data_IF_025436444095
#
_entry.id   IF_025436444095
#
_cell.length_a   1.000
_cell.length_b   1.000
_cell.length_c   1.000
_cell.angle_alpha   90.00
_cell.angle_beta   90.00
_cell.angle_gamma   90.00
#
_symmetry.space_group_name_H-M   'P 1'
#
loop_
_entity.id
_entity.type
_entity.pdbx_description
1 polymer ?
#
# COMPACT_ATOMS: atom_id res chain seq x y z
N UNK A 1 1.99 25.96 -22.49
CA UNK A 1 1.27 25.55 -20.79
C UNK A 1 0.06 25.49 -21.03
N UNK A 2 -1.05 27.10 -21.13
CA UNK A 2 -2.16 26.85 -21.51
C UNK A 2 -2.68 26.12 -22.34
N UNK A 3 -2.65 25.14 -23.03
CA UNK A 3 -2.98 24.19 -24.33
C UNK A 3 -2.53 22.60 -23.33
N UNK A 4 -1.44 22.45 -22.80
CA UNK A 4 -1.90 21.08 -21.96
C UNK A 4 -2.42 21.45 -20.73
N UNK A 5 -2.74 22.30 -20.15
CA UNK A 5 -3.26 22.47 -18.95
C UNK A 5 -4.74 21.94 -19.35
N UNK A 6 -5.09 22.55 -20.15
CA UNK A 6 -6.75 21.86 -21.12
C UNK A 6 -6.73 21.20 -21.37
N UNK A 7 -5.90 20.05 -22.09
CA UNK A 7 -5.75 18.66 -22.53
C UNK A 7 -5.88 18.06 -21.39
N UNK A 8 -5.20 18.00 -19.76
CA UNK A 8 -5.46 17.24 -18.86
C UNK A 8 -6.55 17.44 -18.07
N UNK A 9 -7.31 18.62 -18.10
CA UNK A 9 -8.55 18.59 -17.72
C UNK A 9 -9.68 17.93 -18.48
N UNK A 10 -9.75 18.41 -19.90
CA UNK A 10 -10.08 17.47 -20.92
C UNK A 10 -10.40 15.59 -21.06
N UNK A 11 -8.76 15.36 -20.41
CA UNK A 11 -8.72 13.75 -20.33
C UNK A 11 -9.58 13.83 -18.96
N UNK A 12 -9.09 14.39 -17.92
CA UNK A 12 -10.10 14.22 -16.41
C UNK A 12 -11.39 13.57 -16.64
N UNK A 13 -12.15 14.79 -17.00
CA UNK A 13 -12.96 14.99 -17.18
C UNK A 13 -14.22 13.79 -18.17
N UNK A 14 -13.14 13.51 -18.86
CA UNK A 14 -13.32 12.24 -19.97
C UNK A 14 -13.16 10.75 -19.96
N UNK A 15 -12.78 10.74 -18.88
CA UNK A 15 -11.99 9.74 -18.22
C UNK A 15 -12.84 8.90 -17.29
N UNK A 16 -14.04 10.40 -16.06
CA UNK A 16 -14.58 10.01 -15.45
C UNK A 16 -16.04 9.87 -15.81
N UNK A 17 -16.18 10.56 -16.78
CA UNK A 17 -18.10 11.11 -17.40
C UNK A 17 -18.41 9.87 -18.71
N UNK A 18 -16.91 9.99 -19.25
CA UNK A 18 -17.51 8.71 -20.99
C UNK A 18 -17.76 7.21 -20.45
N UNK A 19 -18.58 7.05 -20.68
CA UNK A 19 -18.93 5.26 -20.63
C UNK A 19 -18.21 4.16 -21.12
N UNK A 20 -17.63 4.94 -22.09
CA UNK A 20 -16.57 4.16 -23.84
C UNK A 20 -15.46 4.30 -23.25
N UNK A 21 -15.07 5.12 -22.37
CA UNK A 21 -13.47 5.60 -22.17
C UNK A 21 -12.96 4.02 -21.44
N UNK A 22 -11.93 3.38 -22.10
CA UNK A 22 -11.22 2.92 -21.80
C UNK A 22 -10.21 2.76 -20.36
N UNK A 23 -10.38 1.89 -19.32
CA UNK A 23 -9.19 2.05 -18.40
C UNK A 23 -7.76 2.05 -18.63
N UNK A 24 -7.64 1.26 -20.14
CA UNK A 24 -5.96 1.39 -20.43
C UNK A 24 -6.17 0.64 -21.89
N UNK A 25 -5.44 1.24 -22.50
CA UNK A 25 -5.02 1.10 -23.88
C UNK A 25 -4.20 -0.32 -23.85
N UNK A 26 -4.00 -1.95 -23.73
CA UNK A 26 -3.66 -2.65 -23.87
C UNK A 26 -2.67 -2.69 -24.82
N UNK A 27 -1.06 -2.63 -24.94
CA UNK A 27 -0.36 -3.26 -26.21
C UNK A 27 0.90 -3.98 -25.65
N UNK A 28 0.97 -4.89 -25.77
CA UNK A 28 2.39 -5.79 -25.95
C UNK A 28 3.65 -4.96 -25.45
N UNK A 29 4.22 -5.25 -24.68
CA UNK A 29 5.63 -4.79 -24.24
C UNK A 29 6.82 -4.19 -25.12
N UNK A 30 6.62 -4.95 -25.85
CA UNK A 30 7.74 -5.15 -27.11
C UNK A 30 7.41 -3.83 -28.25
N UNK A 31 5.94 -4.00 -28.60
CA UNK A 31 4.92 -2.89 -29.51
C UNK A 31 5.40 -1.17 -29.24
N UNK A 32 5.21 -1.75 -27.44
CA UNK A 32 5.19 -0.57 -27.25
C UNK A 32 6.29 0.32 -27.04
N UNK A 33 7.28 -0.47 -26.53
CA UNK A 33 9.08 -0.47 -26.44
C UNK A 33 9.43 0.01 -28.15
N UNK A 34 9.07 -0.57 -28.97
CA UNK A 34 9.15 -0.23 -30.33
C UNK A 34 8.68 1.36 -30.72
N UNK A 35 7.39 1.54 -30.48
CA UNK A 35 6.66 2.70 -30.94
C UNK A 35 7.26 3.63 -30.30
N UNK A 36 7.99 4.00 -28.43
CA UNK A 36 8.53 4.61 -28.12
C UNK A 36 9.87 5.25 -29.17
N UNK A 37 10.74 4.05 -28.73
CA UNK A 37 12.00 4.13 -29.85
C UNK A 37 11.81 4.99 -30.80
N UNK A 38 11.16 4.87 -32.05
CA UNK A 38 10.48 5.77 -33.21
C UNK A 38 10.32 6.73 -33.27
N UNK A 39 9.38 6.96 -31.82
CA UNK A 39 8.82 8.55 -31.71
C UNK A 39 9.99 9.11 -31.18
N UNK A 40 11.22 8.49 -30.62
CA UNK A 40 12.21 9.29 -29.95
C UNK A 40 12.63 9.88 -31.13
N UNK A 41 13.16 9.25 -32.32
CA UNK A 41 13.85 9.49 -33.53
C UNK A 41 12.99 10.27 -34.74
N UNK A 42 11.83 10.31 -34.34
CA UNK A 42 10.79 10.79 -35.45
C UNK A 42 9.73 11.87 -34.99
N UNK A 43 9.28 11.34 -34.25
CA UNK A 43 7.86 11.98 -32.99
C UNK A 43 7.93 13.39 -33.17
N UNK A 44 7.18 13.90 -33.84
CA UNK A 44 6.50 15.34 -32.76
C UNK A 44 6.39 15.54 -31.83
N UNK A 45 7.13 16.64 -30.88
CA UNK A 45 7.06 16.54 -29.60
C UNK A 45 5.52 17.01 -29.17
N UNK A 46 4.95 17.96 -29.54
CA UNK A 46 3.73 18.23 -29.56
C UNK A 46 2.83 17.28 -29.34
N UNK A 47 3.04 15.98 -30.18
CA UNK A 47 2.30 14.53 -29.83
C UNK A 47 2.43 14.03 -28.91
N UNK A 48 3.83 14.26 -28.12
CA UNK A 48 4.10 13.53 -27.06
C UNK A 48 3.20 13.61 -26.09
N UNK A 49 2.25 14.62 -25.16
CA UNK A 49 1.26 14.40 -23.85
C UNK A 49 -0.23 13.66 -24.42
N UNK A 50 -0.09 14.09 -25.61
CA UNK A 50 -1.56 12.99 -26.26
C UNK A 50 -1.64 11.92 -26.24
N UNK A 51 -0.06 11.04 -27.02
CA UNK A 51 0.20 9.72 -26.87
C UNK A 51 0.84 9.09 -25.27
N UNK A 52 0.91 9.61 -24.75
CA UNK A 52 1.17 9.20 -23.15
C UNK A 52 -0.06 9.39 -22.67
N UNK A 53 -0.86 10.14 -22.62
CA UNK A 53 -2.00 9.84 -22.16
C UNK A 53 -3.20 8.75 -22.83
N UNK A 54 -2.52 8.74 -24.18
CA UNK A 54 -3.60 7.42 -25.14
C UNK A 54 -3.46 6.51 -24.78
N UNK A 55 -1.77 5.95 -24.25
CA UNK A 55 -1.50 4.47 -24.05
C UNK A 55 -1.21 4.06 -22.39
N UNK A 56 -1.25 5.27 -21.78
CA UNK A 56 -1.17 4.64 -20.40
C UNK A 56 -2.97 3.89 -19.64
N UNK A 57 -2.58 3.81 -18.12
CA UNK A 57 -3.28 3.57 -17.39
C UNK A 57 -4.37 4.65 -16.79
N UNK A 58 -5.89 4.56 -16.55
CA UNK A 58 -6.61 5.96 -16.39
C UNK A 58 -7.26 5.28 -14.85
N UNK A 59 -6.38 6.17 -14.07
CA UNK A 59 -7.14 5.06 -12.37
C UNK A 59 -8.05 6.02 -12.32
N UNK A 60 -8.47 7.30 -12.75
CA UNK A 60 -9.79 8.15 -12.48
C UNK A 60 -10.66 7.31 -13.09
N UNK A 61 -10.25 6.20 -13.86
CA UNK A 61 -11.77 5.92 -14.82
C UNK A 61 -12.32 4.80 -13.35
N UNK A 62 -13.68 5.10 -13.86
CA UNK A 62 -14.39 4.63 -12.54
C UNK A 62 -14.68 2.93 -12.35
N UNK A 63 -13.88 2.26 -13.96
CA UNK A 63 -14.07 0.69 -14.25
C UNK A 63 -12.56 0.45 -13.74
N UNK A 64 -11.80 1.10 -13.08
CA UNK A 64 -10.59 1.03 -12.12
C UNK A 64 -10.61 0.44 -11.20
N UNK A 65 -10.68 -0.87 -11.09
CA UNK A 65 -10.84 -1.61 -9.41
C UNK A 65 -9.93 -2.44 -9.20
N UNK A 66 -8.64 -2.14 -9.89
CA UNK A 66 -7.65 -3.49 -9.69
C UNK A 66 -6.68 -2.88 -8.89
N UNK A 67 -5.02 -2.74 -8.95
CA UNK A 67 -4.22 -1.82 -8.31
C UNK A 67 -4.79 -1.14 -6.66
N UNK A 68 -3.46 -1.36 -5.73
CA UNK A 68 -3.81 -0.46 -4.43
C UNK A 68 -2.82 0.85 -5.05
N UNK A 69 -3.96 1.56 -6.21
CA UNK A 69 -3.44 2.86 -6.89
C UNK A 69 -4.75 3.62 -6.64
N UNK A 70 -4.19 4.90 -5.47
CA UNK A 70 -5.76 5.83 -5.54
C UNK A 70 -5.49 6.96 -6.58
N UNK A 71 -7.03 7.19 -6.74
CA UNK A 71 -7.53 8.49 -7.23
C UNK A 71 -6.62 9.48 -6.62
N UNK A 72 -6.06 10.55 -7.50
CA UNK A 72 -5.13 11.70 -6.77
C UNK A 72 -6.41 12.86 -6.75
N UNK A 73 -6.54 13.62 -5.33
CA UNK A 73 -7.33 14.58 -5.44
C UNK A 73 -6.73 15.96 -6.21
N UNK A 74 -7.69 16.45 -7.13
CA UNK A 74 -6.77 17.26 -8.15
C UNK A 74 -6.05 18.85 -7.36
N UNK A 75 -6.45 18.77 -5.97
CA UNK A 75 -5.85 20.10 -5.44
C UNK A 75 -4.26 19.54 -5.68
N UNK A 76 -3.90 18.31 -5.09
CA UNK A 76 -2.42 17.66 -4.73
C UNK A 76 -1.89 17.62 -5.97
N UNK A 77 -2.17 18.20 -7.68
CA UNK A 77 -1.39 18.45 -8.89
C UNK A 77 -0.76 19.77 -8.31
N UNK A 78 -1.70 20.95 -7.85
CA UNK A 78 -0.75 22.03 -7.65
C UNK A 78 0.44 22.17 -6.74
N UNK A 79 0.29 21.49 -5.78
CA UNK A 79 1.38 20.63 -4.91
C UNK A 79 2.49 20.13 -5.88
N UNK A 80 1.94 19.17 -6.49
CA UNK A 80 3.05 18.33 -6.98
C UNK A 80 4.19 19.41 -8.15
N UNK A 81 3.19 20.34 -8.80
CA UNK A 81 3.61 21.20 -9.85
C UNK A 81 4.95 22.20 -9.17
N UNK A 82 4.24 22.64 -8.07
CA UNK A 82 4.95 23.56 -7.03
C UNK A 82 6.41 22.91 -6.38
N UNK A 83 6.42 21.60 -6.71
CA UNK A 83 7.32 20.65 -5.55
C UNK A 83 8.29 20.65 -6.84
N UNK A 84 7.76 20.44 -8.06
CA UNK A 84 8.82 20.12 -9.06
C UNK A 84 9.40 20.92 -9.78
N UNK A 85 8.64 23.15 -9.33
CA UNK A 85 9.20 24.13 -9.91
C UNK A 85 10.45 23.95 -9.24
N UNK A 86 10.16 24.32 -7.43
CA UNK A 86 11.20 24.66 -6.30
C UNK A 86 12.44 23.63 -6.59
N UNK A 87 11.94 22.16 -6.59
CA UNK A 87 13.12 21.38 -6.57
C UNK A 87 13.79 21.38 -5.57
N UNK A 88 13.42 21.61 -4.31
CA UNK A 88 14.34 21.91 -3.05
C UNK A 88 14.25 20.59 -2.41
N UNK A 89 15.61 19.68 -2.27
CA UNK A 89 15.60 18.84 -1.66
C UNK A 89 15.05 19.03 0.20
N UNK A 90 15.24 18.05 0.75
CA UNK A 90 14.82 18.10 2.57
C UNK A 90 15.94 17.39 3.40
N UNK A 91 17.36 17.54 2.66
CA UNK A 91 18.36 17.08 3.33
C UNK A 91 18.82 17.90 4.57
N UNK A 92 19.26 18.66 4.60
CA UNK A 92 19.29 19.68 5.48
C UNK A 92 18.08 20.69 5.51
N UNK A 93 18.26 21.55 6.72
CA UNK A 93 16.70 22.82 6.72
C UNK A 93 17.64 23.59 5.77
N UNK A 94 18.32 23.91 5.43
CA UNK A 94 19.01 25.23 4.44
C UNK A 94 18.09 25.07 2.90
N UNK A 95 18.22 23.45 2.80
CA UNK A 95 17.57 23.42 1.69
C UNK A 95 16.04 22.93 1.49
N UNK A 96 15.48 22.74 2.57
CA UNK A 96 14.36 22.57 2.67
C UNK A 96 13.13 23.71 3.14
N UNK A 97 13.89 24.28 4.17
CA UNK A 97 13.46 25.19 5.23
C UNK A 97 11.71 24.65 5.50
N UNK A 98 10.76 25.61 4.97
CA UNK A 98 9.22 25.38 5.20
C UNK A 98 8.77 24.04 4.86
N UNK A 99 8.98 23.15 3.96
CA UNK A 99 8.90 21.84 3.81
C UNK A 99 9.45 20.81 5.08
N UNK A 100 10.31 20.95 5.69
CA UNK A 100 10.86 20.41 6.52
C UNK A 100 9.87 20.58 7.77
N UNK A 101 9.51 21.71 8.28
CA UNK A 101 8.32 21.99 9.79
C UNK A 101 7.17 21.67 9.34
N UNK A 102 6.68 21.64 7.74
CA UNK A 102 5.39 20.98 7.16
C UNK A 102 5.11 19.49 7.57
N UNK A 103 6.54 18.95 7.44
CA UNK A 103 6.49 17.37 7.36
C UNK A 103 6.77 17.27 9.04
N UNK A 104 6.95 18.06 9.94
CA UNK A 104 6.78 17.65 11.05
C UNK A 104 5.08 17.93 11.47
N UNK A 105 4.54 18.80 11.12
CA UNK A 105 3.32 19.43 11.53
C UNK A 105 2.58 17.78 11.20
N UNK A 106 2.52 17.36 9.77
CA UNK A 106 2.09 16.36 9.25
C UNK A 106 2.25 14.87 10.53
N UNK A 107 3.63 14.77 10.11
CA UNK A 107 3.79 13.42 11.01
C UNK A 107 3.13 13.65 12.89
N UNK A 108 3.14 14.64 13.22
CA UNK A 108 2.59 14.93 14.35
C UNK A 108 1.00 15.05 14.48
N UNK A 109 0.25 15.67 13.38
CA UNK A 109 -0.83 15.29 13.14
C UNK A 109 -1.45 13.20 13.08
N UNK A 110 -0.28 13.00 12.32
CA UNK A 110 -0.93 11.68 12.16
C UNK A 110 -0.31 10.66 13.03
N UNK A 111 0.67 10.92 14.16
CA UNK A 111 0.73 10.15 15.40
C UNK A 111 -0.79 10.17 16.41
N UNK A 112 -1.07 11.58 16.39
CA UNK A 112 -2.46 12.30 17.15
C UNK A 112 -3.24 11.32 16.85
N UNK A 113 -4.03 11.31 15.58
CA UNK A 113 -4.76 10.10 14.96
C UNK A 113 -4.81 9.21 15.08
N UNK A 114 -3.58 8.13 15.25
CA UNK A 114 -3.48 7.28 15.61
C UNK A 114 -3.61 6.68 17.18
N UNK A 115 -3.60 7.81 18.05
CA UNK A 115 -3.44 7.71 19.44
C UNK A 115 -1.68 7.29 20.42
N UNK A 116 -0.73 7.84 19.69
CA UNK A 116 0.24 8.01 20.29
C UNK A 116 0.17 8.81 20.93
N UNK A 117 0.80 8.85 22.39
CA UNK A 117 1.22 9.99 23.12
C UNK A 117 2.48 10.82 23.12
N UNK A 118 2.73 12.11 23.56
CA UNK A 118 3.79 12.12 23.77
C UNK A 118 4.63 11.40 23.97
N UNK A 119 6.30 11.72 23.46
CA UNK A 119 6.95 12.11 22.74
C UNK A 119 7.05 11.46 21.27
N UNK A 120 6.19 11.11 20.63
CA UNK A 120 5.41 10.42 19.36
C UNK A 120 6.19 11.43 18.08
N UNK A 121 6.27 10.85 17.19
CA UNK A 121 6.79 11.37 15.66
C UNK A 121 7.31 10.52 14.88
N UNK A 122 7.96 10.94 13.31
CA UNK A 122 7.79 10.62 12.48
C UNK A 122 8.00 11.21 11.28
N UNK A 123 8.44 10.65 9.71
CA UNK A 123 8.95 11.24 9.04
C UNK A 123 8.38 10.80 7.45
N UNK A 124 8.37 11.59 6.40
CA UNK A 124 7.46 11.08 5.15
C UNK A 124 8.75 9.90 4.65
N UNK A 125 8.39 9.10 3.47
CA UNK A 125 9.51 8.59 2.76
C UNK A 125 8.52 8.24 1.67
N UNK A 126 9.79 7.64 0.53
CA UNK A 126 9.32 7.39 -0.60
C UNK A 126 8.68 5.68 -1.06
N UNK A 127 7.68 5.48 -0.01
CA UNK A 127 7.07 4.33 -0.49
C UNK A 127 7.05 3.27 0.77
N UNK A 128 5.95 2.61 0.85
CA UNK A 128 5.89 1.27 2.36
C UNK A 128 6.50 0.49 2.48
N UNK A 129 7.33 0.03 1.11
CA UNK A 129 8.62 -1.10 1.26
C UNK A 129 9.49 -0.76 1.75
N UNK A 130 10.53 0.76 1.21
CA UNK A 130 11.22 2.16 2.24
C UNK A 130 10.86 2.05 3.59
N UNK A 131 9.32 2.30 4.37
CA UNK A 131 9.13 2.54 5.41
C UNK A 131 9.13 1.53 5.95
N UNK A 132 8.77 0.09 6.03
CA UNK A 132 8.60 -0.83 6.43
C UNK A 132 10.23 -1.69 6.54
N UNK A 133 11.15 -1.28 5.91
CA UNK A 133 12.96 -1.65 6.00
C UNK A 133 12.91 -0.97 7.18
N UNK A 134 13.14 0.58 6.88
CA UNK A 134 12.90 1.22 8.33
C UNK A 134 12.99 1.22 9.50
N UNK A 135 11.60 0.82 9.55
CA UNK A 135 10.94 0.28 10.68
C UNK A 135 11.59 -0.81 11.11
N UNK A 136 11.90 -2.21 10.43
CA UNK A 136 12.19 -2.76 10.63
C UNK A 136 14.04 -2.74 11.45
N UNK A 137 14.66 -2.22 10.62
CA UNK A 137 15.68 -1.65 10.87
C UNK A 137 15.88 -0.62 12.40
N UNK A 138 14.94 0.28 12.57
CA UNK A 138 14.28 0.34 14.22
C UNK A 138 14.33 0.01 15.11
N UNK A 139 13.85 -0.75 14.60
CA UNK A 139 13.69 -2.03 15.78
C UNK A 139 14.65 -3.19 16.14
N UNK A 140 15.78 -3.64 14.98
CA UNK A 140 16.91 -3.95 15.18
C UNK A 140 17.79 -3.30 16.35
N UNK A 141 17.64 -2.27 15.87
CA UNK A 141 18.51 -1.06 16.94
C UNK A 141 17.97 -1.22 18.46
N UNK A 142 16.68 -1.16 18.38
CA UNK A 142 16.25 -1.04 19.98
C UNK A 142 16.33 -2.05 20.52
N UNK A 143 16.09 -3.08 20.08
CA UNK A 143 15.42 -5.15 20.46
C UNK A 143 16.91 -5.53 20.73
N UNK A 144 17.53 -5.82 19.96
CA UNK A 144 19.10 -6.09 20.07
C UNK A 144 20.11 -5.18 20.47
N UNK A 145 20.87 -5.93 21.62
CA UNK A 145 21.61 -5.36 22.50
C UNK A 145 23.36 -5.05 21.73
N UNK A 146 23.76 -6.29 20.72
CA UNK A 146 24.99 -6.19 20.18
C UNK A 146 24.31 -5.32 18.78
N UNK A 147 25.94 -4.26 18.47
CA UNK A 147 26.01 -3.44 17.82
C UNK A 147 25.75 -3.75 16.72
N UNK A 148 24.67 -4.65 15.76
CA UNK A 148 25.23 -5.17 14.57
C UNK A 148 25.17 -4.10 13.10
N UNK A 149 24.80 -2.88 13.08
CA UNK A 149 25.20 -2.06 12.82
C UNK A 149 27.16 -1.89 12.12
N UNK A 150 27.81 -1.62 13.27
CA UNK A 150 28.97 -1.84 13.47
C UNK A 150 29.31 -3.06 13.10
N UNK A 151 28.92 -4.06 13.54
CA UNK A 151 29.54 -5.08 14.09
C UNK A 151 29.36 -6.92 13.37
N UNK A 152 28.29 -6.17 12.42
CA UNK A 152 27.59 -7.56 12.12
C UNK A 152 26.63 -8.38 12.91
N UNK A 153 26.15 -9.36 12.55
CA UNK A 153 25.09 -10.38 13.65
C UNK A 153 26.13 -11.33 14.21
N UNK A 154 26.03 -11.40 15.29
CA UNK A 154 26.61 -12.15 16.50
C UNK A 154 25.90 -13.63 16.56
N UNK A 155 24.36 -13.19 16.20
CA UNK A 155 23.99 -14.41 16.62
C UNK A 155 22.73 -14.62 15.36
N UNK A 156 21.59 -15.67 15.14
CA UNK A 156 20.50 -15.71 14.11
C UNK A 156 19.60 -14.87 14.78
N UNK A 157 18.98 -13.27 13.57
CA UNK A 157 17.72 -13.01 14.47
C UNK A 157 16.74 -13.38 13.72
N UNK A 158 15.32 -12.62 13.78
CA UNK A 158 14.02 -13.00 13.12
C UNK A 158 13.11 -11.95 13.54
N UNK A 159 12.02 -11.63 12.60
CA UNK A 159 10.98 -11.06 12.75
C UNK A 159 9.94 -12.22 12.49
N UNK A 160 8.82 -11.99 13.82
CA UNK A 160 8.05 -12.85 13.00
C UNK A 160 6.76 -11.99 12.37
N UNK A 161 5.46 -12.74 11.32
CA UNK A 161 5.01 -12.22 10.50
C UNK A 161 3.98 -12.96 10.20
N UNK A 162 2.82 -12.57 9.50
CA UNK A 162 1.60 -13.74 9.24
C UNK A 162 2.37 -14.27 7.57
N UNK A 163 2.22 -15.53 7.23
CA UNK A 163 2.24 -16.34 5.89
C UNK A 163 1.56 -14.99 4.68
N UNK A 164 0.75 -14.80 5.16
CA UNK A 164 -0.48 -13.27 4.32
C UNK A 164 0.55 -12.58 3.96
N UNK A 165 1.56 -11.79 4.97
CA UNK A 165 2.28 -10.53 4.59
C UNK A 165 2.54 -10.32 3.22
N UNK A 166 2.23 -9.07 3.38
CA UNK A 166 3.18 -8.22 2.16
C UNK A 166 4.63 -8.98 1.98
N UNK A 167 5.26 -8.75 0.55
CA UNK A 167 6.49 -9.71 0.40
C UNK A 167 7.71 -8.29 1.26
N UNK A 168 7.16 -6.94 1.07
CA UNK A 168 8.46 -6.44 1.68
C UNK A 168 9.06 -6.18 2.80
N UNK A 169 7.97 -7.31 3.96
CA UNK A 169 8.62 -7.56 5.31
C UNK A 169 9.97 -9.01 4.93
N UNK A 170 9.79 -9.64 4.02
CA UNK A 170 10.56 -10.85 3.41
C UNK A 170 11.82 -10.09 2.61
N UNK A 171 11.62 -8.95 1.77
CA UNK A 171 12.49 -8.06 1.25
C UNK A 171 13.52 -7.52 2.76
N UNK A 172 12.63 -7.14 3.16
CA UNK A 172 13.38 -5.96 4.12
C UNK A 172 14.50 -7.27 5.19
N UNK A 173 14.02 -8.48 5.54
CA UNK A 173 14.44 -8.86 6.10
C UNK A 173 15.57 -10.10 5.76
N UNK A 174 15.66 -10.62 4.23
CA UNK A 174 17.05 -10.34 3.46
C UNK A 174 18.01 -9.48 3.21
N UNK A 175 17.17 -7.92 3.24
CA UNK A 175 18.47 -6.44 2.79
C UNK A 175 19.07 -6.91 4.02
N UNK A 176 18.60 -7.02 5.66
CA UNK A 176 18.78 -6.70 6.50
C UNK A 176 19.81 -7.82 6.85
N UNK A 177 19.60 -9.11 6.33
CA UNK A 177 21.28 -10.29 6.06
C UNK A 177 20.17 -11.17 7.03
N UNK A 178 19.28 -11.34 7.70
CA UNK A 178 18.45 -12.32 8.29
C UNK A 178 18.28 -13.59 7.62
N UNK A 179 18.01 -13.97 5.96
CA UNK A 179 18.10 -14.87 5.26
C UNK A 179 16.58 -15.32 5.81
N UNK A 180 16.62 -16.48 5.58
CA UNK A 180 14.89 -17.18 5.09
C UNK A 180 14.56 -17.99 6.71
N UNK A 181 16.00 -18.24 7.42
CA UNK A 181 15.71 -18.51 8.70
C UNK A 181 15.19 -17.66 10.13
N UNK A 182 15.37 -16.22 8.97
CA UNK A 182 15.01 -14.94 10.03
C UNK A 182 13.78 -14.91 9.84
N UNK A 183 13.10 -15.29 8.96
CA UNK A 183 11.49 -14.57 8.16
C UNK A 183 11.17 -16.06 9.08
N UNK A 184 10.06 -15.47 9.97
CA UNK A 184 8.99 -16.51 11.05
C UNK A 184 7.81 -16.49 10.53
N UNK A 185 7.03 -17.19 9.95
CA UNK A 185 5.66 -16.98 9.12
C UNK A 185 5.19 -17.99 9.66
N UNK A 186 3.86 -17.31 10.61
CA UNK A 186 3.42 -17.89 11.23
C UNK A 186 1.96 -17.92 10.41
N UNK A 187 1.64 -18.98 10.26
CA UNK A 187 0.26 -19.30 9.78
C UNK A 187 -1.44 -18.49 9.80
N UNK A 188 -1.68 -18.24 8.60
CA UNK A 188 -3.00 -17.43 8.69
C UNK A 188 -4.18 -18.79 9.31
N UNK A 189 -5.33 -17.53 9.69
CA UNK A 189 -6.46 -18.99 10.08
C UNK A 189 -7.40 -18.54 8.89
N UNK A 190 -8.33 -19.09 8.79
CA UNK A 190 -9.57 -19.45 7.77
C UNK A 190 -9.27 -18.12 7.09
N UNK A 191 -9.91 -17.09 8.04
CA UNK A 191 -9.88 -15.84 7.39
C UNK A 191 -8.79 -14.69 6.97
N UNK A 192 -7.71 -15.58 7.02
CA UNK A 192 -6.46 -15.30 5.75
C UNK A 192 -6.04 -13.76 6.87
N UNK A 193 -6.09 -13.75 8.56
CA UNK A 193 -5.23 -13.13 8.91
C UNK A 193 -4.37 -13.76 10.16
N UNK A 194 -3.43 -13.36 10.62
CA UNK A 194 -2.47 -14.05 11.25
C UNK A 194 -2.99 -15.29 12.73
N UNK A 195 -2.79 -16.26 12.87
CA UNK A 195 -3.32 -17.16 13.59
C UNK A 195 -2.20 -16.97 14.68
N UNK A 196 -3.56 -16.55 16.10
CA UNK A 196 -2.66 -15.61 16.85
C UNK A 196 -2.55 -16.71 18.03
N UNK A 197 -3.17 -17.86 17.51
CA UNK A 197 -3.37 -19.05 18.76
C UNK A 197 -1.69 -19.67 18.23
N UNK A 198 -1.23 -19.40 17.43
CA UNK A 198 -0.39 -19.89 16.82
C UNK A 198 1.28 -19.02 16.78
N UNK A 199 1.24 -17.86 17.50
CA UNK A 199 1.68 -16.74 18.09
C UNK A 199 3.18 -17.40 19.43
N UNK A 200 3.08 -18.84 20.18
CA UNK A 200 3.66 -18.93 20.91
C UNK A 200 4.03 -19.85 20.45
N UNK A 201 3.33 -21.18 19.49
CA UNK A 201 4.36 -21.96 19.25
C UNK A 201 5.66 -21.75 18.09
N UNK A 202 5.07 -20.91 17.40
CA UNK A 202 6.28 -20.37 16.21
C UNK A 202 7.51 -19.62 17.31
N UNK A 203 6.91 -19.18 18.11
CA UNK A 203 7.89 -17.98 18.92
C UNK A 203 8.88 -19.04 19.79
N UNK A 204 8.52 -19.72 20.00
CA UNK A 204 9.29 -21.13 21.31
C UNK A 204 9.79 -22.13 20.04
N UNK A 205 9.45 -22.32 19.12
CA UNK A 205 10.54 -22.97 18.10
C UNK A 205 11.09 -22.53 17.78
N UNK A 206 11.36 -20.97 17.48
CA UNK A 206 12.18 -20.01 16.69
C UNK A 206 13.60 -20.02 17.96
N UNK A 207 13.28 -19.62 18.37
CA UNK A 207 14.01 -19.49 20.35
C UNK A 207 15.23 -21.04 20.50
N UNK A 208 14.17 -21.96 20.53
CA UNK A 208 14.77 -23.30 20.76
C UNK A 208 15.51 -23.78 19.37
N UNK A 209 15.78 -22.48 18.02
CA UNK A 209 16.47 -22.78 16.98
C UNK A 209 17.68 -22.24 17.01
N UNK A 210 17.69 -21.58 18.53
CA UNK A 210 18.66 -20.07 18.84
C UNK A 210 18.75 -18.87 17.71
N UNK A 211 17.25 -18.79 17.57
CA UNK A 211 16.76 -17.36 16.39
C UNK A 211 16.06 -16.57 17.65
N UNK A 212 17.34 -15.06 17.67
CA UNK A 212 16.60 -13.99 18.57
C UNK A 212 15.49 -13.53 17.92
N UNK A 213 14.10 -13.50 18.09
CA UNK A 213 12.97 -12.80 17.40
C UNK A 213 12.92 -11.66 18.60
N UNK A 214 13.17 -10.78 17.36
CA UNK A 214 13.08 -8.82 18.14
C UNK A 214 11.86 -8.25 17.38
N UNK A 215 11.10 -8.38 16.56
CA UNK A 215 10.27 -7.57 16.14
C UNK A 215 8.75 -8.88 15.68
N UNK A 216 7.35 -8.16 15.88
CA UNK A 216 6.53 -8.89 14.91
C UNK A 216 5.57 -7.66 14.41
N UNK A 217 5.26 -8.17 13.29
CA UNK A 217 4.79 -7.06 12.27
C UNK A 217 3.28 -7.64 11.88
N UNK A 218 1.98 -6.71 12.24
CA UNK A 218 0.83 -6.80 11.93
C UNK A 218 0.04 -6.39 10.68
N UNK A 219 -0.31 -7.20 10.18
CA UNK A 219 -0.79 -6.46 8.49
C UNK A 219 -2.43 -5.94 8.96
N UNK A 220 -2.24 -4.38 8.57
CA UNK A 220 -3.30 -3.61 8.76
C UNK A 220 -4.11 -2.82 7.08
N UNK A 221 -4.41 -3.36 6.60
CA UNK A 221 -4.68 -5.26 5.76
C UNK A 221 -3.45 -5.75 5.11
N UNK A 222 -3.84 -7.19 4.93
CA UNK A 222 -2.82 -8.03 4.17
C UNK A 222 -3.32 -7.45 2.75
N UNK A 223 -2.15 -7.02 1.66
CA UNK A 223 -2.34 -7.48 0.33
C UNK A 223 -3.47 -8.08 -0.74
N UNK A 224 -3.24 -9.09 -0.23
CA UNK A 224 -3.91 -10.14 -0.82
C UNK A 224 -5.58 -10.04 -0.85
N UNK A 225 -5.78 -10.09 0.75
CA UNK A 225 -7.32 -10.91 0.65
C UNK A 225 -7.82 -9.43 1.36
N UNK A 226 -7.24 -7.94 2.30
CA UNK A 226 -7.74 -6.73 2.36
C UNK A 226 -8.14 -7.13 3.72
N UNK A 227 -7.51 -8.31 4.65
CA UNK A 227 -7.89 -8.82 6.48
C UNK A 227 -7.03 -7.71 6.75
N UNK A 228 -7.86 -7.35 8.31
CA UNK A 228 -6.52 -6.82 9.26
C UNK A 228 -6.61 -8.02 9.90
N UNK A 229 -5.19 -7.83 10.83
CA UNK A 229 -4.94 -8.93 11.65
C UNK A 229 -5.57 -8.60 12.70
N UNK A 230 -5.60 -9.01 13.91
CA UNK A 230 -5.86 -8.80 15.49
C UNK A 230 -5.00 -7.92 16.25
N UNK A 231 -4.57 -6.91 15.73
CA UNK A 231 -3.56 -5.89 16.46
C UNK A 231 -3.32 -6.06 17.84
N UNK A 232 -4.60 -5.66 18.51
CA UNK A 232 -4.66 -6.27 20.02
C UNK A 232 -4.21 -7.32 20.82
N UNK A 233 -4.57 -8.74 19.84
CA UNK A 233 -3.69 -9.63 20.36
C UNK A 233 -2.18 -9.73 19.93
N UNK A 234 -1.46 -9.39 18.96
CA UNK A 234 -0.31 -9.26 18.50
C UNK A 234 0.34 -8.05 19.28
N UNK A 235 -0.32 -7.08 19.70
CA UNK A 235 0.24 -6.06 20.96
C UNK A 235 0.62 -6.99 22.18
N UNK A 236 -0.36 -7.51 22.57
CA UNK A 236 -0.41 -8.20 23.60
C UNK A 236 0.96 -9.14 23.86
N UNK A 237 0.98 -10.16 22.74
CA UNK A 237 2.20 -11.05 22.56
C UNK A 237 3.64 -10.30 22.59
N UNK A 238 3.53 -9.32 21.65
CA UNK A 238 4.73 -8.39 21.97
C UNK A 238 5.24 -7.82 23.07
N UNK A 239 4.10 -7.51 24.02
CA UNK A 239 4.36 -6.76 25.21
C UNK A 239 5.15 -8.10 26.30
N UNK A 240 4.64 -8.81 25.98
CA UNK A 240 4.80 -10.29 26.80
C UNK A 240 6.38 -10.83 26.62
N UNK A 241 6.78 -10.67 24.92
CA UNK A 241 8.50 -11.08 25.10
C UNK A 241 8.98 -9.86 24.59
N UNK A 242 8.81 -8.86 24.84
CA UNK A 242 9.49 -7.50 25.06
C UNK A 242 9.68 -7.34 23.12
N UNK A 243 9.20 -7.44 22.51
CA UNK A 243 9.56 -7.24 20.95
C UNK A 243 9.19 -6.34 20.62
N UNK A 244 9.38 -5.78 19.46
CA UNK A 244 9.08 -4.34 18.90
C UNK A 244 7.87 -4.77 17.92
N UNK A 245 6.55 -4.02 18.25
CA UNK A 245 5.12 -4.08 17.08
C UNK A 245 5.31 -3.49 16.47
N UNK A 246 5.70 -3.72 14.65
CA UNK A 246 5.21 -2.81 13.89
C UNK A 246 3.67 -3.30 13.17
N UNK A 247 2.89 -2.01 12.52
CA UNK A 247 2.39 -1.95 12.20
C UNK A 247 2.67 -1.39 10.64
N UNK A 248 1.99 -2.85 9.79
CA UNK A 248 2.37 -2.45 8.47
C UNK A 248 0.97 -1.93 7.58
N UNK A 249 0.39 -1.03 8.09
CA UNK A 249 -0.81 0.24 7.65
C UNK A 249 -1.00 0.88 6.60
N UNK A 250 0.15 0.69 5.60
CA UNK A 250 0.17 1.14 4.26
C UNK A 250 -0.95 0.81 3.71
N UNK A 251 -1.90 0.04 3.34
CA UNK A 251 -3.42 0.36 2.65
C UNK A 251 -4.35 1.20 3.79
N UNK A 252 -4.27 0.14 4.76
CA UNK A 252 -5.53 0.36 5.60
C UNK A 252 -5.24 1.17 7.01
N UNK A 253 -4.26 1.81 7.09
CA UNK A 253 -3.80 2.73 8.02
C UNK A 253 -4.71 3.94 8.15
N UNK A 254 -5.31 4.38 6.85
CA UNK A 254 -6.28 5.63 6.37
C UNK A 254 -7.66 5.23 7.29
N UNK A 255 -7.91 4.40 7.75
CA UNK A 255 -9.02 3.59 8.67
C UNK A 255 -8.77 4.45 9.71
N UNK A 256 -7.96 5.05 10.45
CA UNK A 256 -7.65 6.27 11.40
C UNK A 256 -8.51 7.34 11.64
N UNK A 257 -8.86 7.77 10.51
CA UNK A 257 -9.95 8.89 10.26
C UNK A 257 -11.53 8.48 10.22
N UNK A 258 -11.49 7.04 9.75
CA UNK A 258 -13.04 6.40 9.79
C UNK A 258 -13.61 6.26 10.83
N UNK A 259 -14.85 7.07 11.24
CA UNK A 259 -15.68 6.99 12.43
C UNK A 259 -16.32 5.58 12.96
N UNK A 260 -16.17 5.14 11.43
CA UNK A 260 -17.18 3.55 11.42
C UNK A 260 -16.36 2.50 11.13
N UNK A 261 -15.00 2.47 10.78
CA UNK A 261 -14.09 1.45 10.66
C UNK A 261 -12.49 1.38 11.25
N UNK A 262 -12.36 2.78 12.04
CA UNK A 262 -11.33 2.79 12.90
C UNK A 262 -10.83 1.76 14.32
N UNK A 263 -12.11 0.88 14.39
CA UNK A 263 -12.07 -0.33 14.98
C UNK A 263 -10.83 -1.45 14.71
N UNK A 264 -10.89 -1.34 13.30
CA UNK A 264 -10.04 -2.20 12.89
C UNK A 264 -8.43 -2.16 12.87
N UNK A 265 -8.66 -1.05 13.53
CA UNK A 265 -6.85 -0.93 13.83
C UNK A 265 -6.94 -0.50 15.44
N UNK A 266 -7.64 -0.86 16.30
CA UNK A 266 -7.37 -1.38 17.92
C UNK A 266 -6.12 -1.86 18.30
N UNK A 267 -5.05 -1.46 19.15
CA UNK A 267 -4.28 -2.12 19.16
C UNK A 267 -2.90 -1.37 18.60
N UNK A 268 -3.54 -0.65 17.42
CA UNK A 268 -2.16 0.20 16.74
C UNK A 268 -1.48 1.02 17.27
N UNK A 269 -2.30 1.58 18.34
CA UNK A 269 -1.92 3.08 19.50
C UNK A 269 -0.87 2.04 20.48
N UNK A 270 -0.22 1.38 20.68
CA UNK A 270 0.16 0.74 21.56
C UNK A 270 1.76 0.08 20.31
N UNK A 271 1.40 0.65 19.09
CA UNK A 271 2.84 -0.33 18.51
C UNK A 271 3.94 0.63 18.70
N UNK A 272 5.21 -0.04 18.08
CA UNK A 272 6.25 1.02 18.24
C UNK A 272 6.41 1.84 17.10
N UNK A 273 5.89 1.36 15.98
CA UNK A 273 5.83 1.83 14.76
C UNK A 273 4.47 1.03 13.62
N UNK A 274 4.09 2.58 12.90
CA UNK A 274 3.12 2.33 11.85
C UNK A 274 3.87 2.87 10.80
N UNK A 275 3.30 2.16 9.47
CA UNK A 275 3.42 2.57 8.42
C UNK A 275 1.83 3.14 7.58
N UNK A 276 1.98 4.23 6.89
CA UNK A 276 0.74 4.81 6.33
C UNK A 276 0.84 5.45 5.02
N UNK A 277 0.48 4.59 3.62
CA UNK A 277 0.42 5.46 2.60
C UNK A 277 -0.39 6.23 1.72
N UNK A 278 -0.17 7.44 1.61
CA UNK A 278 -0.71 8.80 1.12
C UNK A 278 -1.40 8.60 -0.21
N UNK A 279 -0.46 7.85 -0.75
CA UNK A 279 -0.69 7.47 -2.78
C UNK A 279 -1.72 5.94 -2.39
N UNK A 280 -1.98 5.63 -1.43
CA UNK A 280 -3.30 4.90 -1.55
C UNK A 280 -4.46 5.26 -1.02
N UNK A 281 -5.07 4.89 0.39
CA UNK A 281 -6.31 5.80 0.82
C UNK A 281 -6.65 6.84 1.00
N UNK A 282 -5.48 7.65 0.66
CA UNK A 282 -5.53 9.17 0.95
C UNK A 282 -5.31 10.01 -0.16
N UNK A 283 -5.70 9.59 -1.66
CA UNK A 283 -5.60 10.66 -2.59
C UNK A 283 -4.68 11.58 -2.74
N UNK A 284 -2.73 11.11 -2.69
CA UNK A 284 -2.50 11.79 -2.94
C UNK A 284 -1.70 10.76 -4.30
N UNK A 285 0.00 11.54 -4.55
CA UNK A 285 0.26 10.99 -5.86
C UNK A 285 1.40 10.12 -5.67
N UNK A 286 1.74 9.19 -6.23
CA UNK A 286 2.77 8.21 -6.19
C UNK A 286 3.91 9.30 -5.84
N UNK A 287 5.08 9.28 -5.36
CA UNK A 287 5.02 8.24 -4.04
C UNK A 287 5.01 9.07 -2.87
N UNK A 288 4.38 8.87 -2.08
CA UNK A 288 4.33 9.67 -0.31
C UNK A 288 4.02 8.71 0.85
N UNK A 289 5.02 8.48 1.63
CA UNK A 289 4.16 7.20 2.98
C UNK A 289 4.87 8.27 3.97
N UNK A 290 3.96 8.00 5.30
CA UNK A 290 4.43 8.32 6.26
C UNK A 290 4.88 7.03 7.37
N UNK A 291 5.91 7.33 7.90
CA UNK A 291 6.88 6.08 8.88
C UNK A 291 6.56 6.95 10.47
N UNK A 292 5.92 6.65 11.26
CA UNK A 292 5.26 6.80 12.66
C UNK A 292 6.29 6.56 13.70
N UNK A 293 6.63 7.16 14.70
CA UNK A 293 7.08 6.07 16.03
C UNK A 293 6.42 6.54 17.29
N UNK A 294 5.76 5.47 17.86
CA UNK A 294 5.73 6.16 19.12
C UNK A 294 6.05 6.70 20.18
N UNK A 295 7.73 6.42 20.32
CA UNK A 295 8.61 7.16 20.67
C UNK A 295 9.27 7.80 19.07
N UNK A 296 9.75 9.17 18.93
CA UNK A 296 10.44 9.95 18.25
C UNK A 296 11.87 9.14 17.97
N UNK A 297 12.45 9.30 19.19
CA UNK A 297 13.79 9.02 19.31
C UNK A 297 14.57 7.94 18.44
N UNK A 298 13.11 7.27 18.21
CA UNK A 298 13.93 5.74 17.00
C UNK A 298 14.15 6.25 16.00
N UNK A 299 13.29 7.26 15.70
CA UNK A 299 13.60 7.69 14.27
C UNK A 299 14.76 8.42 14.20
N UNK A 300 15.21 9.32 15.38
CA UNK A 300 16.35 10.05 14.98
C UNK A 300 17.65 8.77 15.01
N UNK A 301 17.62 7.56 15.74
CA UNK A 301 18.83 6.94 16.06
C UNK A 301 18.75 5.72 14.57
N UNK A 302 18.02 5.49 14.42
CA UNK A 302 18.05 4.10 13.06
C UNK A 302 19.32 4.37 12.31
N UNK A 303 19.70 5.68 11.39
CA UNK A 303 20.71 6.04 10.79
C UNK A 303 21.50 7.09 11.31
N UNK A 304 21.77 7.50 12.24
CA UNK A 304 22.97 8.15 12.84
C UNK A 304 24.02 7.65 12.91
N UNK A 305 24.79 8.38 11.93
CA UNK A 305 26.24 7.90 11.45
C UNK A 305 26.84 9.60 11.62
N UNK A 306 28.00 9.60 12.22
CA UNK A 306 28.85 10.96 12.12
C UNK A 306 29.28 11.39 11.04
N UNK A 307 28.67 11.98 10.20
CA UNK A 307 28.88 12.91 8.71
C UNK A 307 29.12 14.22 9.16
N UNK A 308 30.86 14.06 9.06
CA UNK A 308 31.05 15.27 9.29
C UNK A 308 30.92 16.49 8.15
N UNK A 309 31.00 16.17 7.73
CA UNK A 309 30.18 17.11 6.49
C UNK A 309 29.20 17.85 5.63
N UNK A 310 28.31 16.78 6.51
CA UNK A 310 26.83 17.19 6.48
C UNK A 310 25.70 17.60 7.90
N UNK A 311 26.64 17.20 9.33
CA UNK A 311 25.84 17.63 10.20
C UNK A 311 26.90 17.91 11.52
N UNK A 312 26.68 18.75 12.47
CA UNK A 312 27.73 18.92 13.07
C UNK A 312 26.97 17.73 14.48
N UNK A 313 28.08 17.59 14.99
CA UNK A 313 27.69 16.35 16.31
C UNK A 313 27.19 18.12 17.48
N UNK A 314 25.57 17.74 17.46
CA UNK A 314 25.05 18.69 18.63
C UNK A 314 23.93 17.62 19.51
N UNK A 315 24.06 17.81 20.27
CA UNK A 315 23.00 17.31 21.52
C UNK A 315 21.98 17.44 21.23
N UNK A 316 21.45 18.82 20.27
CA UNK A 316 19.91 19.21 19.82
C UNK A 316 19.13 18.44 19.22
N UNK A 317 17.68 18.48 19.19
CA UNK A 317 16.90 17.91 18.42
C UNK A 317 16.64 18.32 17.59
N UNK A 318 17.82 18.14 16.43
CA UNK A 318 17.84 18.49 15.04
C UNK A 318 16.62 18.11 13.67
N UNK A 319 15.34 17.99 14.29
CA UNK A 319 14.48 17.67 13.87
C UNK A 319 14.13 17.59 12.75
N UNK A 320 14.49 18.97 11.92
CA UNK A 320 14.46 19.73 11.00
C UNK A 320 15.56 19.22 9.60
N UNK A 321 16.73 18.54 10.31
CA UNK A 321 17.71 17.37 8.97
C UNK A 321 17.04 16.27 8.54
N UNK A 322 16.24 15.91 7.49
CA UNK A 322 15.82 15.05 7.44
C UNK A 322 16.31 13.46 7.04
N UNK A 323 17.96 13.90 6.31
CA UNK A 323 19.04 12.77 6.13
C UNK A 323 19.48 12.51 7.26
N UNK A 324 19.14 12.82 8.63
CA UNK A 324 19.94 11.83 9.56
C UNK A 324 18.59 11.13 9.95
N UNK A 325 17.97 11.10 9.53
CA UNK A 325 16.32 9.87 10.13
C UNK A 325 16.06 8.99 8.82
N UNK A 326 16.09 9.74 7.76
CA UNK A 326 15.42 8.75 7.02
C UNK A 326 17.04 8.16 5.57
N UNK A 327 16.10 6.62 5.09
CA UNK A 327 17.10 5.82 4.60
C UNK A 327 18.39 6.78 3.26
N UNK A 328 17.00 7.89 2.76
CA UNK A 328 17.33 8.79 1.25
C UNK A 328 17.92 9.94 2.19
N UNK A 329 18.97 10.38 1.80
CA UNK A 329 19.83 11.34 1.68
C UNK A 329 18.92 12.51 1.73
N UNK A 330 18.28 12.25 0.86
CA UNK A 330 16.96 13.83 0.18
C UNK A 330 15.84 13.13 -0.63
N UNK A 331 14.97 14.14 -0.13
CA UNK A 331 13.70 13.56 -1.02
C UNK A 331 13.04 15.01 -1.30
N UNK A 332 11.89 14.56 -1.85
CA UNK A 332 11.15 15.29 -2.62
C UNK A 332 9.80 16.57 -1.30
N UNK A 333 9.41 17.36 -1.42
CA UNK A 333 8.88 18.00 -0.86
C UNK A 333 7.07 17.51 -0.80
N UNK A 334 7.00 16.28 -0.62
CA UNK A 334 5.98 15.18 -0.66
C UNK A 334 5.11 15.35 0.85
N UNK A 335 5.31 16.14 1.77
CA UNK A 335 4.83 16.64 3.09
C UNK A 335 3.53 17.96 2.26
N UNK A 336 3.97 18.36 1.13
CA UNK A 336 2.51 19.76 0.89
C UNK A 336 1.64 18.35 0.33
N UNK A 337 1.48 17.12 -0.29
CA UNK A 337 0.38 16.95 -0.82
C UNK A 337 -0.67 16.63 0.66
N UNK A 338 -0.06 16.15 1.48
CA UNK A 338 -0.16 15.64 2.93
C UNK A 338 -0.80 17.35 3.66
N UNK A 339 -0.69 18.06 4.04
CA UNK A 339 -0.71 19.53 4.44
C UNK A 339 -1.78 20.13 3.63
N UNK A 340 -1.87 20.20 2.32
CA UNK A 340 -2.76 20.57 1.76
C UNK A 340 -3.85 19.87 1.77
N UNK A 341 -4.35 18.72 1.88
CA UNK A 341 -5.44 18.18 1.84
C UNK A 341 -6.15 17.92 3.34
N UNK A 342 -5.38 18.38 4.23
CA UNK A 342 -5.54 18.13 5.63
C UNK A 342 -6.30 19.37 6.03
N UNK A 343 -5.16 20.76 5.47
CA UNK A 343 -6.07 22.04 5.52
C UNK A 343 -7.05 22.57 4.97
N UNK A 344 -7.24 22.55 3.57
CA UNK A 344 -8.12 22.71 2.92
C UNK A 344 -9.34 21.82 2.96
N UNK A 345 -9.54 20.79 3.54
CA UNK A 345 -10.49 19.72 3.63
C UNK A 345 -10.89 19.34 5.09
N UNK A 346 -9.41 19.32 5.78
CA UNK A 346 -9.62 18.47 6.91
C UNK A 346 -9.80 17.15 7.37
N UNK A 347 -9.42 16.39 8.40
CA UNK A 347 -9.88 15.10 8.51
C UNK A 347 -11.15 14.26 8.15
N UNK A 348 -12.12 14.95 7.85
CA UNK A 348 -13.51 14.67 7.22
C UNK A 348 -13.30 14.15 5.88
N UNK A 349 -12.35 14.73 5.10
CA UNK A 349 -12.32 13.73 3.85
C UNK A 349 -12.00 12.31 4.21
N UNK A 350 -10.75 12.37 4.37
CA UNK A 350 -10.44 11.03 4.81
C UNK A 350 -11.76 10.25 5.41
N UNK A 351 -12.32 10.60 6.43
CA UNK A 351 -13.25 9.65 6.99
C UNK A 351 -14.39 9.31 5.90
N UNK A 352 -15.04 10.37 5.01
CA UNK A 352 -15.55 10.51 3.95
C UNK A 352 -15.05 9.12 2.83
N UNK A 353 -13.90 9.19 2.12
CA UNK A 353 -13.89 8.67 1.76
C UNK A 353 -13.58 7.17 1.25
N UNK A 354 -12.42 6.95 2.65
CA UNK A 354 -12.34 5.31 3.62
C UNK A 354 -13.94 5.09 3.76
N UNK A 355 -14.82 5.61 4.25
CA UNK A 355 -15.85 4.63 4.94
C UNK A 355 -16.89 4.04 3.54
N UNK A 356 -16.64 5.47 2.75
CA UNK A 356 -17.40 5.21 0.99
C UNK A 356 -16.80 3.69 0.44
N UNK A 357 -15.38 4.10 0.54
CA UNK A 357 -14.65 2.85 0.08
C UNK A 357 -14.66 1.54 0.25
N UNK A 358 -14.82 1.31 1.91
CA UNK A 358 -15.38 0.12 2.77
C UNK A 358 -16.52 -0.35 2.49
N UNK A 359 -17.66 0.52 2.69
CA UNK A 359 -18.68 0.40 2.49
C UNK A 359 -19.39 -0.39 0.83
N UNK A 360 -18.99 0.15 -0.23
CA UNK A 360 -18.63 -0.42 -1.63
C UNK A 360 -18.07 -1.67 -1.65
N UNK A 361 -16.83 -1.90 -1.01
CA UNK A 361 -16.68 -3.27 -0.43
C UNK A 361 -17.42 -4.25 0.43
N UNK A 362 -18.46 -3.74 0.94
CA UNK A 362 -19.46 -4.73 1.61
C UNK A 362 -20.49 -4.94 0.45
N UNK A 363 -21.44 -3.55 0.14
CA UNK A 363 -22.40 -3.76 -1.04
C UNK A 363 -21.77 -4.55 -2.27
N UNK A 364 -20.43 -4.80 -2.93
CA UNK A 364 -20.36 -5.62 -3.35
C UNK A 364 -19.98 -7.46 -3.28
N UNK A 365 -19.84 -7.29 -2.16
CA UNK A 365 -19.50 -8.48 -0.97
C UNK A 365 -21.58 -9.17 -1.72
N UNK A 366 -22.32 -8.01 -1.40
CA UNK A 366 -23.80 -8.72 -1.04
C UNK A 366 -24.50 -8.93 -2.74
N UNK A 367 -23.64 -7.76 -3.79
CA UNK A 367 -24.10 -8.33 -5.07
C UNK A 367 -23.57 -10.02 -5.23
N UNK A 368 -22.04 -10.49 -4.60
CA UNK A 368 -21.10 -11.20 -5.20
C UNK A 368 -22.51 -12.30 -4.65
N UNK A 369 -22.75 -12.76 -3.59
CA UNK A 369 -23.87 -13.77 -2.56
C UNK A 369 -25.11 -13.55 -3.12
N UNK A 370 -25.17 -12.79 -4.25
CA UNK A 370 -26.59 -13.02 -4.67
C UNK A 370 -26.40 -13.43 -6.09
N UNK A 371 -25.12 -13.85 -6.79
CA UNK A 371 -25.15 -14.52 -8.27
C UNK A 371 -24.25 -16.27 -7.59
N UNK A 372 -25.18 -17.11 -8.28
CA UNK A 372 -24.88 -18.70 -7.89
C UNK A 372 -23.64 -19.24 -8.68
N UNK A 373 -22.85 -18.23 -9.55
CA UNK A 373 -22.36 -18.66 -10.44
C UNK A 373 -21.03 -17.69 -9.90
N UNK A 374 -20.50 -16.94 -9.04
CA UNK A 374 -19.50 -16.47 -8.18
C UNK A 374 -19.60 -17.03 -6.70
N UNK A 375 -18.45 -17.20 -6.09
CA UNK A 375 -17.83 -17.50 -4.83
C UNK A 375 -16.80 -16.48 -4.73
N UNK A 376 -17.25 -16.21 -2.89
CA UNK A 376 -15.76 -15.09 -2.01
C UNK A 376 -14.65 -16.15 -1.33
N UNK A 377 -13.65 -15.91 -1.42
CA UNK A 377 -12.76 -16.35 -0.99
C UNK A 377 -13.10 -15.93 0.57
N UNK A 378 -13.29 -14.92 0.70
CA UNK A 378 -13.99 -14.42 2.94
C UNK A 378 -14.42 -13.14 2.06
N UNK A 379 -14.89 -12.73 3.66
CA UNK A 379 -16.00 -11.77 3.62
C UNK A 379 -14.95 -10.53 3.63
N UNK A 380 -15.57 -9.57 2.90
CA UNK A 380 -14.12 -8.19 3.08
C UNK A 380 -14.16 -7.33 4.09
N UNK A 381 -12.85 -7.56 4.87
CA UNK A 381 -12.90 -5.89 6.43
C UNK A 381 -12.60 -5.14 5.75
N UNK A 382 -12.01 -4.50 4.31
CA UNK A 382 -11.46 -3.44 3.94
C UNK A 382 -12.33 -3.66 2.74
N UNK A 383 -11.67 -2.65 1.66
CA UNK A 383 -12.34 -2.43 -0.13
C UNK A 383 -11.70 -2.91 -0.88
N UNK A 384 -11.25 -4.43 -0.30
CA UNK A 384 -10.53 -5.62 -1.14
C UNK A 384 -11.16 -6.68 -1.22
N UNK A 385 -11.75 -7.39 -2.21
CA UNK A 385 -12.09 -8.27 -2.75
C UNK A 385 -11.92 -9.22 -3.47
N UNK A 386 -11.58 -10.62 -2.26
CA UNK A 386 -11.20 -11.94 -3.12
C UNK A 386 -12.31 -12.76 -4.14
N UNK A 387 -13.14 -12.56 -4.89
CA UNK A 387 -13.30 -13.84 -5.96
C UNK A 387 -13.40 -14.59 -7.03
N UNK A 388 -14.10 -15.40 -7.43
CA UNK A 388 -13.80 -16.05 -8.77
C UNK A 388 -15.47 -16.39 -9.72
N UNK A 389 -15.12 -16.63 -10.93
CA UNK A 389 -16.51 -17.11 -11.52
C UNK A 389 -16.38 -18.56 -10.99
N UNK A 390 -17.36 -19.31 -11.02
CA UNK A 390 -17.74 -20.73 -10.66
C UNK A 390 -18.97 -21.46 -11.17
N UNK A 391 -18.60 -22.69 -11.60
CA UNK A 391 -19.41 -23.57 -12.06
C UNK A 391 -19.64 -24.74 -11.56
N UNK A 392 -20.11 -25.60 -11.44
CA UNK A 392 -20.78 -26.68 -10.21
C UNK A 392 -19.92 -28.20 -11.16
N UNK A 393 -19.64 -27.97 -12.42
CA UNK A 393 -19.83 -29.19 -13.59
C UNK A 393 -18.36 -28.82 -14.01
N UNK A 394 -17.01 -27.95 -13.35
CA UNK A 394 -15.95 -27.97 -13.97
C UNK A 394 -15.05 -28.79 -12.72
N UNK A 395 -13.59 -28.76 -12.81
CA UNK A 395 -12.98 -28.69 -11.57
C UNK A 395 -11.94 -27.48 -11.07
N UNK A 396 -11.41 -27.71 -10.17
CA UNK A 396 -10.39 -26.80 -9.60
C UNK A 396 -9.30 -26.40 -10.49
N UNK A 397 -9.02 -26.83 -11.41
CA UNK A 397 -8.17 -26.57 -12.30
C UNK A 397 -8.56 -25.83 -13.05
N UNK A 398 -9.69 -26.61 -13.95
CA UNK A 398 -10.83 -25.65 -15.59
C UNK A 398 -11.05 -24.32 -14.63
N UNK A 399 -11.69 -23.94 -13.76
CA UNK A 399 -12.39 -22.68 -13.13
C UNK A 399 -10.58 -22.04 -12.67
N UNK A 400 -9.77 -22.32 -12.21
CA UNK A 400 -8.25 -21.46 -12.40
C UNK A 400 -7.98 -20.99 -13.59
N UNK A 401 -8.06 -21.76 -14.50
CA UNK A 401 -7.98 -21.61 -15.70
C UNK A 401 -8.46 -20.73 -16.70
N UNK A 402 -10.05 -20.50 -16.22
CA UNK A 402 -10.89 -20.01 -16.82
C UNK A 402 -10.77 -18.71 -16.11
N UNK A 403 -10.51 -18.61 -14.77
CA UNK A 403 -10.78 -17.12 -14.30
C UNK A 403 -9.31 -16.01 -14.69
N UNK A 404 -8.23 -17.41 -14.87
CA UNK A 404 -7.01 -16.70 -15.32
C UNK A 404 -7.37 -15.95 -16.69
N UNK A 405 -8.12 -16.77 -17.55
CA UNK A 405 -8.02 -16.30 -19.21
C UNK A 405 -9.22 -14.81 -18.88
N UNK A 406 -10.28 -15.53 -18.33
CA UNK A 406 -11.05 -14.16 -17.99
C UNK A 406 -10.36 -12.92 -17.83
N UNK A 407 -9.20 -12.71 -16.89
CA UNK A 407 -8.65 -11.86 -16.34
C UNK A 407 -7.90 -11.18 -17.76
N UNK A 408 -7.28 -12.55 -18.24
CA UNK A 408 -6.10 -11.90 -19.40
C UNK A 408 -7.16 -10.80 -20.70
N UNK A 409 -8.61 -11.13 -20.53
CA UNK A 409 -9.60 -11.02 -21.67
C UNK A 409 -9.63 -9.97 -20.94
N UNK A 410 -9.81 -9.48 -19.99
CA UNK A 410 -10.62 -8.06 -19.61
C UNK A 410 -9.11 -7.06 -19.97
N UNK A 411 -8.15 -7.39 -19.47
CA UNK A 411 -6.82 -6.82 -19.57
C UNK A 411 -6.74 -6.21 -21.13
N UNK A 412 -7.17 -7.28 -22.05
CA UNK A 412 -6.77 -6.99 -23.44
C UNK A 412 -7.70 -6.05 -24.08
N UNK A 413 -9.14 -6.18 -23.80
CA UNK A 413 -10.29 -5.18 -23.70
C UNK A 413 -10.02 -4.00 -22.99
N UNK A 414 -9.60 -4.06 -21.94
CA UNK A 414 -9.38 -2.65 -21.57
C UNK A 414 -10.33 -1.45 -20.88
N UNK A 415 -11.61 -2.37 -20.79
CA UNK A 415 -12.92 -2.11 -20.62
C UNK A 415 -12.53 -1.78 -18.75
N UNK A 416 -12.85 -3.00 -18.26
CA UNK A 416 -12.18 -2.95 -16.81
C UNK A 416 -10.79 -3.54 -16.44
N UNK A 417 -9.91 -2.78 -15.50
CA UNK A 417 -8.93 -3.10 -14.71
C UNK A 417 -9.05 -4.00 -13.50
N UNK A 418 -8.62 -4.86 -13.16
CA UNK A 418 -8.31 -6.29 -12.16
C UNK A 418 -7.79 -6.62 -12.35
N UNK A 419 -6.86 -7.44 -11.03
CA UNK A 419 -6.04 -8.23 -11.10
C UNK A 419 -6.54 -9.36 -10.48
N UNK A 420 -5.26 -10.57 -9.96
CA UNK A 420 -5.75 -11.83 -9.86
C UNK A 420 -4.77 -12.19 -8.35
N UNK A 421 -5.36 -12.93 -7.81
CA UNK A 421 -4.22 -13.76 -6.56
C UNK A 421 -4.78 -15.12 -6.52
N UNK A 422 -3.57 -16.05 -5.85
CA UNK A 422 -3.91 -17.49 -5.64
C UNK A 422 -3.82 -17.10 -3.90
N UNK A 423 -5.05 -18.02 -3.28
CA UNK A 423 -5.07 -18.05 -2.40
C UNK A 423 -4.96 -19.76 -2.14
N UNK A 424 -4.19 -20.25 -0.79
CA UNK A 424 -4.10 -21.78 -0.75
C UNK A 424 -4.85 -22.66 -2.04
N UNK A 425 -3.92 -22.48 -3.17
CA UNK A 425 -3.80 -23.03 -4.45
C UNK A 425 -4.92 -22.85 -5.18
N UNK A 426 -5.88 -21.66 -4.45
CA UNK A 426 -7.10 -21.49 -5.65
C UNK A 426 -6.73 -20.10 -6.17
N UNK A 427 -6.99 -19.84 -7.58
CA UNK A 427 -7.10 -18.95 -7.77
C UNK A 427 -8.62 -17.87 -8.04
N UNK A 428 -8.04 -16.43 -7.43
CA UNK A 428 -9.37 -15.39 -7.51
C UNK A 428 -8.77 -14.63 -8.11
N UNK A 429 -9.90 -13.86 -8.99
CA UNK A 429 -9.93 -12.41 -8.98
C UNK A 429 -10.07 -11.56 -8.03
N UNK A 430 -9.15 -10.38 -8.04
CA UNK A 430 -8.65 -9.30 -6.90
C UNK A 430 -9.48 -7.81 -6.93
N UNK A 431 -10.20 -7.10 -6.54
CA UNK A 431 -10.82 -5.88 -6.61
C UNK A 431 -10.24 -5.30 -5.32
N UNK A 432 -9.53 -3.87 -5.72
CA UNK A 432 -9.14 -2.85 -4.46
C UNK A 432 -10.20 -1.60 -5.24
N UNK A 433 -11.08 -1.47 -4.40
CA UNK A 433 -12.39 -0.15 -4.32
C UNK A 433 -11.39 1.17 -4.17
N UNK A 434 -10.85 1.78 -4.45
CA UNK A 434 -10.26 3.06 -4.51
C UNK A 434 -10.67 3.80 -5.18
N UNK A 435 -11.29 3.80 -6.45
CA UNK A 435 -12.26 4.85 -7.26
C UNK A 435 -13.46 5.63 -7.07
N UNK A 436 -13.07 6.73 -6.12
CA UNK A 436 -14.30 7.34 -5.70
C UNK A 436 -15.67 7.71 -6.78
N UNK A 437 -15.37 7.39 -7.86
CA UNK A 437 -16.33 7.10 -8.80
C UNK A 437 -17.12 5.34 -9.52
N UNK A 438 -16.51 4.62 -8.71
CA UNK A 438 -17.14 3.72 -8.92
C UNK A 438 -18.47 3.47 -8.00
N UNK A 439 -19.58 2.82 -8.65
CA UNK A 439 -20.64 2.66 -8.23
C UNK A 439 -20.95 1.42 -8.40
N UNK A 440 -22.20 0.76 -7.93
CA UNK A 440 -22.98 -0.18 -8.11
C UNK A 440 -22.98 -0.75 -9.40
N UNK A 441 -23.59 -0.24 -10.03
CA UNK A 441 -24.06 -0.61 -11.49
C UNK A 441 -22.36 -0.94 -12.47
N UNK A 442 -21.42 0.00 -12.49
CA UNK A 442 -19.94 -0.30 -12.38
C UNK A 442 -19.72 -1.93 -11.65
N UNK A 443 -19.92 -2.30 -10.94
CA UNK A 443 -19.86 -3.69 -10.38
C UNK A 443 -20.76 -4.55 -11.21
N UNK A 444 -22.00 -4.49 -10.50
CA UNK A 444 -23.25 -5.32 -11.94
C UNK A 444 -22.53 -5.82 -13.04
N UNK A 445 -22.05 -4.76 -14.07
CA UNK A 445 -21.60 -4.74 -15.37
C UNK A 445 -20.35 -5.25 -15.42
N UNK A 446 -19.02 -5.28 -14.56
CA UNK A 446 -18.07 -6.48 -14.15
C UNK A 446 -18.31 -7.14 -14.29
N UNK A 447 -19.60 -7.94 -12.94
CA UNK A 447 -19.43 -9.61 -13.06
C UNK A 447 -20.50 -10.08 -14.25
N UNK A 448 -21.07 -8.97 -14.72
CA UNK A 448 -22.45 -9.71 -16.37
C UNK A 448 -20.84 -9.91 -17.40
N UNK A 449 -19.58 -9.69 -17.30
CA UNK A 449 -18.44 -9.34 -18.34
C UNK A 449 -17.97 -10.60 -18.09
N UNK A 450 -17.63 -10.44 -16.89
CA UNK A 450 -16.71 -11.97 -16.44
C UNK A 450 -17.64 -13.31 -16.79
N UNK A 451 -19.05 -13.26 -16.22
CA UNK A 451 -20.23 -14.25 -16.84
C UNK A 451 -19.75 -14.57 -18.28
N UNK A 452 -20.14 -13.61 -18.86
CA UNK A 452 -20.18 -13.82 -20.77
C UNK A 452 -18.91 -14.32 -21.23
N UNK A 453 -17.05 -14.08 -20.68
CA UNK A 453 -16.39 -14.10 -20.96
C UNK A 453 -16.24 -15.73 -20.59
N UNK A 454 -16.09 -16.14 -18.84
CA UNK A 454 -16.14 -17.28 -18.32
C UNK A 454 -17.11 -18.27 -19.53
N UNK A 455 -18.35 -17.73 -19.55
CA UNK A 455 -19.34 -18.77 -20.50
C UNK A 455 -18.48 -19.44 -22.03
N UNK A 456 -17.81 -18.69 -22.70
CA UNK A 456 -17.02 -19.18 -23.77
C UNK A 456 -15.58 -19.63 -23.46
N UNK A 457 -15.34 -19.70 -22.64
CA UNK A 457 -14.27 -20.49 -22.35
C UNK A 457 -14.49 -22.19 -21.81
N UNK A 458 -15.63 -22.47 -21.20
CA UNK A 458 -16.18 -23.40 -20.62
C UNK A 458 -16.13 -24.75 -22.34
N UNK A 459 -15.45 -25.39 -21.85
CA UNK A 459 -15.19 -26.31 -22.74
C UNK A 459 -16.36 -26.95 -23.45
N UNK A 460 -16.93 -27.48 -24.83
CA UNK A 460 -18.09 -28.37 -25.14
C UNK A 460 -18.00 -29.12 -24.59
N UNK A 461 -17.19 -30.15 -24.34
CA UNK A 461 -17.11 -31.12 -23.08
C UNK A 461 -18.22 -31.69 -22.11
N UNK A 462 -18.92 -29.88 -21.88
CA UNK A 462 -19.19 -29.38 -20.46
C UNK A 462 -20.33 -28.55 -20.73
N UNK A 463 -21.00 -28.60 -21.60
CA UNK A 463 -22.01 -27.42 -22.33
C UNK A 463 -23.05 -28.30 -22.39
N UNK A 464 -22.96 -29.73 -22.46
CA UNK A 464 -24.15 -30.61 -22.41
C UNK A 464 -25.05 -30.90 -20.97
#
# INVERSE_FOLDING_TARGET
SKQLLKLISEHLEQTVTEPTKKTLSWNEPDDELRFWKEFFKTGNIDDFFPEILKRTTHTHNPKYVGHQVGVTAPITLLTGMLSNLLNNGMAVYEMGMSPNAIERIVTEKLCKAIGYDSPSGGFLTSGGTLANLTALLSARKAKVPHDVWNLGHAQPLGIMVCEEAHYCVDRAAKIMGLGKKGIIKVPANRNFVIDVEQLETYYQRSIAKGIRIFAIVGSAPSTATGAYDDLEAIQQFAEKYNLWFHVDGAHGGAAIFSEKYTHLLKGAEKSDSMVIDGHKMMMMPTITTALLYRNKKHADHTFSINADYLLSETEEDEWYNSGRRTFECTKTMMCLHWYVLLKVYGEKVFNTYVTRQYDLGKEFEKLLLKEPDFEIATSPMSNILCFRYTDSNLSQEDLNEINAKVRQALLEDGEFYLVQTKLRGTLYLRTTLMNPFTTREHLESLLKKIRTRAKKLIPSRVRQ
#
